data_IF_328405440031
#
_entry.id   IF_328405440031
#
_cell.length_a   1.000
_cell.length_b   1.000
_cell.length_c   1.000
_cell.angle_alpha   90.00
_cell.angle_beta   90.00
_cell.angle_gamma   90.00
#
_symmetry.space_group_name_H-M   'P 1'
#
loop_
_entity.id
_entity.type
_entity.pdbx_description
1 polymer ?
#
# COMPACT_ATOMS: atom_id res chain seq x y z
N UNK A 1 6.04 -13.51 -26.13
CA UNK A 1 5.48 -13.09 -24.60
C UNK A 1 6.66 -13.08 -24.45
N UNK A 2 6.91 -11.39 -23.77
CA UNK A 2 8.30 -11.27 -22.88
C UNK A 2 7.51 -10.39 -21.82
N UNK A 3 7.71 -10.18 -20.39
CA UNK A 3 7.51 -9.53 -19.56
C UNK A 3 8.68 -9.08 -18.85
N UNK A 4 9.07 -7.99 -19.10
CA UNK A 4 10.43 -6.87 -18.21
C UNK A 4 9.69 -6.41 -16.95
N UNK A 5 10.32 -6.69 -15.93
CA UNK A 5 9.88 -6.37 -14.65
C UNK A 5 11.39 -5.72 -13.90
N UNK A 6 11.55 -4.62 -13.52
CA UNK A 6 12.86 -3.94 -13.01
C UNK A 6 12.18 -3.21 -11.74
N UNK A 7 13.03 -3.93 -10.47
CA UNK A 7 12.94 -3.74 -9.04
C UNK A 7 14.30 -2.71 -8.73
N UNK A 8 14.59 -1.74 -7.68
CA UNK A 8 15.29 -1.31 -6.93
C UNK A 8 14.62 -0.29 -6.21
N UNK A 9 15.59 -0.67 -4.61
CA UNK A 9 15.83 -0.05 -4.03
C UNK A 9 16.57 0.60 -2.84
N UNK A 10 16.26 1.63 -2.33
CA UNK A 10 17.82 2.29 -1.54
C UNK A 10 17.21 2.38 -0.18
N UNK A 11 18.06 2.17 0.86
CA UNK A 11 17.11 2.50 2.27
C UNK A 11 18.67 3.27 3.06
N UNK A 12 17.76 4.86 4.12
CA UNK A 12 18.64 4.67 4.88
C UNK A 12 18.51 4.31 6.23
N UNK A 13 18.89 3.75 7.20
CA UNK A 13 18.81 3.08 8.63
C UNK A 13 19.68 4.15 9.19
N UNK A 14 19.00 4.75 10.53
CA UNK A 14 19.79 5.20 12.25
C UNK A 14 18.91 4.14 12.99
N UNK A 15 20.00 3.95 13.92
CA UNK A 15 19.64 2.50 15.00
C UNK A 15 20.28 3.65 16.32
N UNK A 16 19.69 4.10 17.43
CA UNK A 16 20.70 4.38 18.61
C UNK A 16 19.97 4.41 19.33
N UNK A 17 20.84 3.77 20.55
CA UNK A 17 20.21 3.77 22.49
C UNK A 17 21.10 5.22 22.93
N UNK A 18 20.00 5.83 23.05
CA UNK A 18 20.11 7.27 24.17
C UNK A 18 19.58 7.02 25.36
N UNK A 19 21.07 6.70 26.44
CA UNK A 19 21.20 6.26 27.57
C UNK A 19 19.97 4.63 27.77
N UNK A 20 20.64 4.01 28.69
CA UNK A 20 19.89 2.85 28.67
C UNK A 20 18.31 2.52 28.57
N UNK A 21 17.44 3.66 28.46
CA UNK A 21 16.30 3.39 28.56
C UNK A 21 15.53 3.95 27.31
N UNK A 22 15.79 4.72 26.35
CA UNK A 22 15.55 5.59 25.21
C UNK A 22 16.37 4.62 23.56
N UNK A 23 15.74 3.86 23.34
CA UNK A 23 15.73 3.18 22.16
C UNK A 23 15.20 4.09 20.37
N UNK A 24 15.83 4.69 19.62
CA UNK A 24 15.46 5.06 18.74
C UNK A 24 15.36 4.55 17.12
N UNK A 25 14.56 3.83 16.47
CA UNK A 25 15.14 3.48 14.95
C UNK A 25 14.70 4.88 14.00
N UNK A 26 15.06 4.58 12.93
CA UNK A 26 14.55 5.31 11.82
C UNK A 26 15.36 4.94 10.44
N UNK A 27 13.96 4.79 9.57
CA UNK A 27 14.52 4.26 8.09
C UNK A 27 14.13 5.43 7.14
N UNK A 28 14.54 5.90 6.49
CA UNK A 28 14.07 6.26 4.85
C UNK A 28 14.19 5.70 3.58
N UNK A 29 13.53 5.05 3.31
CA UNK A 29 13.35 3.82 1.98
C UNK A 29 12.81 4.68 1.13
N UNK A 30 13.49 3.96 -0.47
CA UNK A 30 12.50 4.62 -2.00
C UNK A 30 12.98 3.24 -2.81
N UNK A 31 11.76 2.96 -3.09
CA UNK A 31 11.33 1.69 -4.02
C UNK A 31 10.80 2.36 -5.35
N UNK A 32 11.35 1.72 -5.89
CA UNK A 32 10.86 1.81 -7.27
C UNK A 32 10.65 0.53 -8.41
N UNK A 33 9.28 0.36 -8.99
CA UNK A 33 8.62 -0.99 -10.09
C UNK A 33 8.84 -0.47 -11.55
N UNK A 34 9.29 -1.13 -12.14
CA UNK A 34 8.62 -0.84 -13.30
C UNK A 34 8.46 -2.22 -14.17
N UNK A 35 7.21 -2.09 -14.90
CA UNK A 35 6.89 -2.99 -15.35
C UNK A 35 6.10 -2.94 -16.86
N UNK A 36 6.78 -4.01 -18.07
CA UNK A 36 6.67 -3.91 -19.20
C UNK A 36 6.21 -5.04 -19.31
N UNK A 37 5.19 -5.07 -20.22
CA UNK A 37 4.24 -6.63 -21.17
C UNK A 37 4.48 -6.75 -22.58
N UNK A 38 5.01 -7.44 -23.03
CA UNK A 38 4.70 -7.35 -25.04
C UNK A 38 2.79 -7.37 -25.34
N UNK A 39 3.06 -6.66 -26.06
CA UNK A 39 1.82 -6.42 -26.72
C UNK A 39 0.83 -5.22 -26.01
N UNK A 40 1.03 -4.68 -25.42
CA UNK A 40 0.45 -3.91 -24.76
C UNK A 40 1.45 -2.46 -24.39
N UNK A 41 0.91 -1.26 -25.36
CA UNK A 41 2.20 -0.14 -24.71
C UNK A 41 1.83 0.53 -24.09
N UNK A 42 1.70 -0.30 -22.42
CA UNK A 42 1.29 0.13 -21.41
C UNK A 42 1.91 -0.50 -20.04
N UNK A 43 3.10 0.21 -20.19
CA UNK A 43 3.93 0.39 -19.10
C UNK A 43 3.86 0.76 -17.57
N UNK A 44 3.98 0.06 -16.80
CA UNK A 44 3.68 0.75 -15.43
C UNK A 44 4.88 0.80 -14.70
N UNK A 45 5.12 1.84 -13.78
CA UNK A 45 5.59 2.81 -13.20
C UNK A 45 5.03 2.74 -11.60
N UNK A 46 5.67 2.36 -10.34
CA UNK A 46 5.03 2.31 -9.13
C UNK A 46 6.72 3.44 -8.32
N UNK A 47 6.28 4.41 -7.45
CA UNK A 47 7.46 4.55 -6.86
C UNK A 47 6.77 4.28 -5.07
N UNK A 48 7.59 4.20 -4.26
CA UNK A 48 6.69 4.52 -2.72
C UNK A 48 8.36 5.05 -2.07
N UNK A 49 8.07 6.20 -1.26
CA UNK A 49 9.00 7.11 -0.52
C UNK A 49 8.18 6.96 1.03
N UNK A 50 9.27 5.78 1.58
CA UNK A 50 8.84 5.11 2.71
C UNK A 50 9.63 5.78 3.78
N UNK A 51 9.18 6.01 5.43
CA UNK A 51 10.17 6.85 6.25
C UNK A 51 9.05 5.99 7.43
N UNK A 52 10.04 5.07 8.49
CA UNK A 52 9.84 4.67 9.45
C UNK A 52 10.17 5.21 10.28
N UNK A 53 9.28 4.95 11.46
CA UNK A 53 9.87 5.97 13.06
C UNK A 53 9.59 4.97 14.22
N UNK A 54 10.48 4.38 14.74
CA UNK A 54 9.82 3.42 15.93
C UNK A 54 11.16 4.19 17.14
N UNK A 55 10.34 4.52 18.63
CA UNK A 55 10.94 4.90 19.35
C UNK A 55 10.48 3.78 20.33
N UNK A 56 11.00 3.40 21.67
CA UNK A 56 11.06 2.26 22.66
C UNK A 56 11.82 2.95 23.80
N UNK A 57 10.73 3.34 25.35
CA UNK A 57 10.98 3.96 26.43
C UNK A 57 11.26 2.56 27.57
N UNK A 58 12.29 2.45 28.03
CA UNK A 58 12.43 1.04 28.84
C UNK A 58 12.14 -0.12 28.52
N UNK A 59 11.95 -0.52 27.38
CA UNK A 59 10.98 -1.77 27.07
C UNK A 59 9.74 -1.68 27.71
N UNK A 60 8.86 -0.50 28.31
CA UNK A 60 7.25 -0.79 28.54
C UNK A 60 7.06 -0.06 27.59
N UNK A 61 7.40 1.28 27.49
CA UNK A 61 6.49 1.59 25.79
C UNK A 61 7.16 1.73 24.77
N UNK A 62 6.42 1.54 23.48
CA UNK A 62 6.77 1.08 22.28
C UNK A 62 5.82 2.08 21.10
N UNK A 63 6.25 2.84 20.53
CA UNK A 63 5.98 3.80 19.66
C UNK A 63 6.56 3.48 18.28
N UNK A 64 5.51 3.27 17.27
CA UNK A 64 5.88 3.24 15.79
C UNK A 64 5.22 3.91 14.83
N UNK A 65 5.73 4.93 14.15
CA UNK A 65 5.14 5.51 13.18
C UNK A 65 5.59 5.11 11.41
N UNK A 66 4.71 4.70 10.71
CA UNK A 66 5.29 4.42 9.29
C UNK A 66 4.06 5.79 8.58
N UNK A 67 5.40 6.09 7.70
CA UNK A 67 4.55 7.50 6.39
C UNK A 67 4.69 6.19 4.94
N UNK A 68 3.62 6.53 4.16
CA UNK A 68 4.39 6.02 2.58
C UNK A 68 3.41 6.82 1.93
N UNK A 69 4.24 7.28 0.91
CA UNK A 69 3.64 8.24 0.04
C UNK A 69 3.99 7.26 -1.61
N UNK A 70 2.70 6.65 -2.10
CA UNK A 70 2.83 5.51 -3.45
C UNK A 70 2.34 6.53 -4.06
N UNK A 71 3.45 6.72 -5.31
CA UNK A 71 3.01 7.10 -6.98
C UNK A 71 2.94 5.75 -7.56
N UNK A 72 1.30 6.02 -8.92
CA UNK A 72 1.43 4.82 -9.38
C UNK A 72 1.15 5.58 -11.33
N UNK A 73 1.56 5.09 -12.05
CA UNK A 73 1.36 5.58 -13.25
C UNK A 73 -0.08 5.07 -13.86
N UNK A 74 -0.57 4.54 -13.56
CA UNK A 74 -1.75 3.90 -13.35
C UNK A 74 -3.02 4.94 -13.39
N UNK A 75 -2.79 5.71 -12.86
CA UNK A 75 -3.84 7.20 -12.46
C UNK A 75 -3.61 8.11 -12.95
N UNK A 76 -4.40 8.89 -13.25
CA UNK A 76 -5.06 10.23 -14.24
C UNK A 76 -3.44 11.25 -13.84
N UNK A 77 -2.86 12.06 -14.08
CA UNK A 77 -2.13 12.96 -13.97
C UNK A 77 -3.37 14.09 -12.49
N UNK A 78 -2.33 14.23 -11.78
CA UNK A 78 -2.94 14.87 -10.53
C UNK A 78 -3.36 13.98 -9.44
N UNK A 79 -3.60 12.78 -9.76
CA UNK A 79 -4.52 11.60 -8.64
C UNK A 79 -3.26 10.42 -8.43
N UNK A 80 -2.24 10.86 -9.18
CA UNK A 80 -0.96 9.55 -9.12
C UNK A 80 -0.40 9.28 -7.30
N UNK A 81 0.01 10.28 -6.92
CA UNK A 81 0.58 10.05 -5.28
C UNK A 81 -0.87 10.28 -4.39
N UNK A 82 -0.66 9.23 -3.63
CA UNK A 82 -1.14 9.26 -2.00
C UNK A 82 -0.58 8.51 -0.86
N UNK A 83 -0.77 9.23 0.06
CA UNK A 83 -0.12 9.13 1.00
C UNK A 83 -0.88 8.00 2.38
N UNK A 84 -0.13 7.07 3.07
CA UNK A 84 -0.46 6.14 3.91
C UNK A 84 -0.08 6.01 5.12
N UNK A 85 -0.46 6.92 6.08
CA UNK A 85 -0.20 6.91 7.59
C UNK A 85 -0.43 6.02 8.34
N UNK A 86 0.08 5.22 9.08
CA UNK A 86 -0.02 4.28 9.69
C UNK A 86 0.81 4.59 11.00
N UNK A 87 0.10 4.34 12.36
CA UNK A 87 0.56 4.67 13.82
C UNK A 87 0.29 3.03 14.66
N UNK A 88 1.66 2.58 15.45
CA UNK A 88 1.25 1.93 16.30
C UNK A 88 1.39 2.49 17.91
N UNK A 89 1.03 1.48 18.66
CA UNK A 89 1.72 1.71 20.48
C UNK A 89 1.24 0.46 21.01
N UNK A 90 2.53 0.19 21.70
CA UNK A 90 2.38 -0.98 22.21
C UNK A 90 2.96 -0.69 23.88
N UNK A 91 2.26 -1.33 25.11
CA UNK A 91 2.44 -1.11 26.52
C UNK A 91 2.96 -2.05 26.90
N UNK A 92 4.18 -2.69 27.53
CA UNK A 92 4.71 -3.89 28.44
C UNK A 92 4.13 -3.45 29.51
N UNK A 93 2.72 -4.22 30.05
CA UNK A 93 2.44 -4.16 31.22
C UNK A 93 3.42 -4.73 32.53
N UNK A 94 3.48 -5.63 32.38
CA UNK A 94 4.42 -6.39 32.68
C UNK A 94 6.27 -5.52 33.57
N UNK A 95 6.31 -4.70 32.75
CA UNK A 95 7.69 -4.04 32.65
C UNK A 95 7.92 -3.08 33.78
N UNK A 96 6.38 -2.71 34.57
CA UNK A 96 5.67 -1.74 35.04
C UNK A 96 6.08 -2.50 36.77
N UNK A 97 6.26 -1.16 37.61
CA UNK A 97 7.03 -1.48 39.13
C UNK A 97 5.74 -1.98 39.61
N UNK A 98 4.66 -2.01 39.48
CA UNK A 98 3.90 -2.22 40.31
C UNK A 98 3.13 -4.09 39.56
N UNK A 99 3.58 -4.16 38.82
CA UNK A 99 3.34 -5.63 38.34
C UNK A 99 4.31 -6.53 39.05
N UNK A 100 5.66 -6.20 40.03
CA UNK A 100 6.66 -6.85 40.44
C UNK A 100 6.14 -7.75 41.11
N UNK A 101 4.87 -8.12 41.65
CA UNK A 101 4.22 -8.60 42.64
C UNK A 101 2.97 -9.74 42.28
N UNK A 102 3.19 -9.32 40.83
CA UNK A 102 1.71 -10.43 40.23
C UNK A 102 2.45 -11.91 39.76
N UNK A 103 2.61 -12.81 40.67
CA UNK A 103 2.71 -14.18 40.01
C UNK A 103 2.12 -15.04 39.14
N UNK A 104 1.36 -14.74 39.13
CA UNK A 104 0.56 -14.95 38.46
C UNK A 104 0.59 -15.28 36.39
N UNK A 105 0.76 -13.81 36.76
CA UNK A 105 1.03 -13.21 35.37
C UNK A 105 2.36 -12.95 34.93
N UNK A 106 2.97 -13.63 34.09
CA UNK A 106 4.54 -13.62 33.76
C UNK A 106 4.36 -12.48 32.15
N UNK A 107 3.52 -12.21 31.49
CA UNK A 107 3.80 -11.10 30.93
C UNK A 107 2.31 -10.75 30.14
N UNK A 108 2.26 -9.20 30.19
CA UNK A 108 1.30 -8.75 29.83
C UNK A 108 1.52 -7.83 28.74
N UNK A 109 0.96 -7.37 27.53
CA UNK A 109 1.70 -6.80 26.58
C UNK A 109 0.38 -5.89 26.24
N UNK A 110 0.00 -4.58 25.89
CA UNK A 110 -1.19 -3.70 25.27
C UNK A 110 -0.68 -3.45 23.65
N UNK A 111 -1.95 -3.69 22.64
CA UNK A 111 -1.36 -3.56 21.65
C UNK A 111 -2.22 -2.28 21.13
N UNK A 112 -2.19 -0.92 20.21
CA UNK A 112 -3.55 -0.34 19.27
C UNK A 112 -2.47 -0.03 17.92
N UNK A 113 -3.33 0.11 17.06
CA UNK A 113 -2.65 0.49 15.83
C UNK A 113 -3.85 0.60 14.86
N UNK A 114 -3.84 1.65 14.34
CA UNK A 114 -4.36 2.31 13.29
C UNK A 114 -3.80 3.20 11.91
N UNK A 115 -4.09 2.09 10.70
CA UNK A 115 -3.52 2.83 9.39
C UNK A 115 -4.32 2.88 8.37
N UNK A 116 -4.13 3.90 7.39
CA UNK A 116 -4.55 4.08 6.28
C UNK A 116 -3.60 3.34 4.98
N UNK A 117 -4.30 2.20 4.34
CA UNK A 117 -3.43 1.81 3.23
C UNK A 117 -4.61 2.29 2.15
N UNK A 118 -3.07 2.38 1.05
CA UNK A 118 -3.68 3.20 -0.66
C UNK A 118 -3.26 2.17 -0.85
N UNK A 119 -4.37 1.90 -2.48
CA UNK A 119 -4.20 0.97 -3.16
C UNK A 119 -3.93 1.56 -4.79
N UNK A 120 -3.86 1.19 -5.97
CA UNK A 120 -3.71 1.80 -7.33
C UNK A 120 -4.78 1.03 -7.77
N UNK A 121 -5.30 -0.21 -7.29
CA UNK A 121 -6.61 -0.97 -8.23
C UNK A 121 -7.18 -0.27 -8.65
N UNK A 122 -7.31 -0.70 -9.73
CA UNK A 122 -8.90 -0.07 -10.49
C UNK A 122 -9.97 -0.93 -10.73
N UNK A 123 -11.16 -0.99 -10.70
CA UNK A 123 -12.25 -1.78 -11.11
C UNK A 123 -11.97 -2.11 -12.27
N UNK A 124 -12.16 -2.98 -12.77
CA UNK A 124 -12.20 -4.23 -14.10
C UNK A 124 -11.29 -4.57 -14.36
N UNK A 125 -9.56 -4.26 -13.50
CA UNK A 125 -8.18 -4.71 -14.00
C UNK A 125 -7.56 -3.27 -15.07
N UNK A 126 -8.71 -2.78 -15.65
CA UNK A 126 -7.96 -1.76 -16.86
C UNK A 126 -7.11 -0.74 -16.44
N UNK A 127 -5.95 -0.85 -17.07
CA UNK A 127 -4.75 -0.14 -16.09
C UNK A 127 -4.99 1.53 -16.66
N UNK A 128 -5.82 1.74 -17.90
CA UNK A 128 -5.76 2.70 -18.57
C UNK A 128 -6.97 3.61 -18.72
N UNK A 129 -7.48 3.89 -17.59
CA UNK A 129 -9.23 4.59 -17.87
C UNK A 129 -9.15 5.73 -17.75
N UNK A 130 -8.07 6.54 -17.65
CA UNK A 130 -7.99 7.99 -17.89
C UNK A 130 -7.61 8.52 -19.04
N UNK A 131 -7.28 7.69 -20.40
CA UNK A 131 -7.43 7.38 -21.76
C UNK A 131 -8.42 7.02 -22.17
N UNK A 132 -9.05 7.86 -23.42
CA UNK A 132 -9.72 7.75 -24.64
C UNK A 132 -9.62 6.65 -24.87
N UNK A 133 -10.58 5.97 -25.18
CA UNK A 133 -10.42 4.58 -25.67
C UNK A 133 -11.39 4.24 -26.86
N UNK A 134 -10.58 3.97 -28.12
CA UNK A 134 -11.05 3.87 -29.78
C UNK A 134 -11.45 2.33 -29.88
N UNK A 135 -12.31 1.98 -30.33
CA UNK A 135 -12.68 0.79 -31.04
C UNK A 135 -12.69 0.65 -32.89
N UNK A 136 -11.98 -0.25 -33.03
CA UNK A 136 -12.52 -0.46 -34.76
C UNK A 136 -13.85 -1.09 -34.64
N UNK A 137 -14.90 -0.75 -35.23
CA UNK A 137 -15.97 -1.24 -35.72
C UNK A 137 -16.09 -2.58 -36.61
N UNK A 138 -16.13 -3.67 -36.23
CA UNK A 138 -16.23 -4.53 -37.05
C UNK A 138 -17.24 -4.55 -37.84
N UNK A 139 -18.15 -4.22 -38.96
CA UNK A 139 -19.38 -5.16 -39.88
C UNK A 139 -20.12 -3.52 -40.20
N UNK A 140 -19.07 -2.21 -40.09
CA UNK A 140 -19.85 -1.31 -40.20
C UNK A 140 -18.34 -0.57 -41.61
N UNK A 141 -18.20 -1.01 -42.62
CA UNK A 141 -17.64 -0.82 -43.71
C UNK A 141 -18.07 0.01 -44.39
N UNK A 142 -17.49 1.53 -44.54
CA UNK A 142 -17.55 2.09 -46.32
C UNK A 142 -17.01 2.07 -47.46
N UNK A 143 -17.05 1.58 -48.18
CA UNK A 143 -16.70 1.55 -49.76
C UNK A 143 -15.77 2.73 -49.85
N UNK A 144 -14.89 2.83 -50.49
CA UNK A 144 -14.56 4.06 -51.19
C UNK A 144 -14.25 3.87 -52.79
N UNK A 145 -15.22 2.97 -52.94
CA UNK A 145 -14.40 2.66 -54.37
C UNK A 145 -16.50 3.29 -55.01
N UNK A 146 -16.21 3.28 -56.61
CA UNK A 146 -18.13 3.50 -56.62
C UNK A 146 -18.73 2.37 -57.36
N UNK A 147 -17.96 1.13 -57.13
CA UNK A 147 -18.11 0.30 -57.39
C UNK A 147 -18.44 -1.09 -56.00
N UNK A 148 -18.70 -0.74 -55.01
CA UNK A 148 -18.78 -1.37 -53.94
C UNK A 148 -17.66 -2.69 -53.79
N UNK A 149 -17.01 -2.72 -54.94
CA UNK A 149 -16.05 -3.74 -54.90
C UNK A 149 -15.06 -4.08 -54.45
N UNK A 150 -14.34 -2.49 -53.77
CA UNK A 150 -13.00 -2.26 -52.93
C UNK A 150 -12.77 -2.61 -51.74
N UNK A 151 -11.75 -2.33 -51.15
CA UNK A 151 -11.80 -2.94 -49.95
C UNK A 151 -12.34 -2.12 -48.86
N UNK A 152 -13.07 -2.51 -47.61
CA UNK A 152 -13.93 -1.94 -47.21
C UNK A 152 -13.00 -1.94 -45.84
N UNK A 153 -12.92 -0.55 -45.17
CA UNK A 153 -12.03 0.20 -44.07
C UNK A 153 -13.12 0.32 -42.55
N UNK A 154 -12.70 -0.63 -41.84
CA UNK A 154 -13.33 -0.17 -40.44
C UNK A 154 -14.13 1.10 -39.77
N UNK A 155 -14.51 1.55 -39.49
CA UNK A 155 -14.66 2.99 -38.98
C UNK A 155 -14.21 2.41 -37.22
N UNK A 156 -13.97 3.47 -36.69
CA UNK A 156 -12.98 4.15 -35.24
C UNK A 156 -14.37 4.94 -34.64
N UNK A 157 -14.50 4.54 -33.49
CA UNK A 157 -15.50 4.96 -32.89
C UNK A 157 -14.73 5.22 -31.91
N UNK A 158 -15.46 6.30 -30.75
CA UNK A 158 -14.87 6.63 -29.11
C UNK A 158 -15.95 5.37 -28.62
N UNK A 159 -15.21 4.79 -27.92
CA UNK A 159 -15.63 3.50 -27.17
C UNK A 159 -15.94 4.00 -25.49
N UNK A 160 -15.55 3.88 -24.43
CA UNK A 160 -15.30 4.18 -23.11
C UNK A 160 -14.42 5.37 -23.15
N UNK A 161 -15.67 6.18 -22.65
CA UNK A 161 -14.75 7.60 -22.30
C UNK A 161 -14.04 7.34 -21.13
N UNK A 162 -13.09 8.54 -21.18
CA UNK A 162 -12.28 8.61 -20.18
C UNK A 162 -12.82 8.94 -18.68
N UNK A 163 -12.06 8.65 -17.69
CA UNK A 163 -12.72 8.91 -16.30
C UNK A 163 -11.78 10.07 -15.59
N UNK A 164 -12.00 10.80 -15.47
CA UNK A 164 -11.01 12.26 -15.59
C UNK A 164 -10.53 12.38 -13.76
N UNK A 165 -11.18 11.71 -12.72
CA UNK A 165 -10.74 11.64 -11.74
C UNK A 165 -11.13 9.87 -11.56
N UNK A 166 -9.53 9.28 -11.12
CA UNK A 166 -9.74 8.08 -10.61
C UNK A 166 -8.51 8.25 -9.12
N UNK A 167 -9.28 7.85 -8.19
CA UNK A 167 -8.65 8.11 -6.64
C UNK A 167 -8.01 6.53 -6.38
N UNK A 168 -7.33 6.42 -5.84
CA UNK A 168 -7.08 5.51 -4.99
C UNK A 168 -7.97 4.84 -4.28
N UNK A 169 -8.33 3.64 -4.23
CA UNK A 169 -8.74 2.94 -3.36
C UNK A 169 -8.32 2.88 -1.76
N UNK A 170 -8.92 3.71 -0.98
CA UNK A 170 -8.37 3.34 0.73
C UNK A 170 -9.37 2.88 1.99
N UNK A 171 -8.59 2.27 2.08
CA UNK A 171 -8.47 1.00 2.97
C UNK A 171 -8.24 1.54 4.74
N UNK A 172 -8.94 1.75 5.32
CA UNK A 172 -8.49 2.49 6.83
C UNK A 172 -8.58 1.35 7.93
N UNK A 173 -7.68 0.79 8.70
CA UNK A 173 -7.79 -0.53 9.89
C UNK A 173 -7.31 0.04 11.08
N UNK A 174 -8.26 -0.31 12.22
CA UNK A 174 -8.01 -0.34 13.45
C UNK A 174 -7.80 -1.67 14.01
N UNK A 175 -6.66 -1.99 14.98
CA UNK A 175 -6.41 -2.98 15.74
C UNK A 175 -6.61 -2.32 17.04
N UNK A 176 -6.94 -3.22 17.97
CA UNK A 176 -6.66 -3.48 19.15
C UNK A 176 -6.24 -4.81 20.00
N UNK A 177 -5.35 -5.24 20.48
CA UNK A 177 -4.88 -6.74 21.16
C UNK A 177 -4.17 -6.40 22.07
N UNK A 178 -4.19 -7.60 22.51
CA UNK A 178 -3.21 -7.87 23.82
C UNK A 178 -2.56 -9.00 23.62
N UNK A 179 -1.80 -9.24 24.55
CA UNK A 179 -0.54 -10.88 24.81
C UNK A 179 -0.30 -10.96 25.90
N UNK A 180 -0.64 -12.36 26.43
CA UNK A 180 -0.54 -12.15 28.10
C UNK A 180 -0.10 -13.77 27.95
N UNK A 181 1.22 -13.95 28.97
CA UNK A 181 1.67 -15.16 29.37
C UNK A 181 0.96 -15.23 31.15
N UNK A 182 0.61 -16.56 30.97
CA UNK A 182 -0.12 -17.18 33.15
C UNK A 182 0.58 -18.32 33.31
N UNK A 183 0.66 -18.46 34.36
CA UNK A 183 1.16 -19.26 35.35
C UNK A 183 2.34 -20.01 34.96
N UNK A 184 3.39 -19.44 33.76
CA UNK A 184 4.60 -20.00 33.18
C UNK A 184 4.83 -20.84 32.01
N UNK A 185 3.06 -20.64 31.53
CA UNK A 185 3.02 -21.58 29.96
C UNK A 185 1.84 -21.30 29.37
N UNK A 186 0.81 -20.24 29.98
CA UNK A 186 -0.30 -20.42 29.25
C UNK A 186 -0.13 -19.31 28.22
N UNK A 187 -0.13 -18.94 27.05
CA UNK A 187 0.45 -17.92 26.18
C UNK A 187 -1.14 -17.43 25.57
N UNK A 188 -1.89 -16.57 25.87
CA UNK A 188 -3.08 -16.29 25.20
C UNK A 188 -2.65 -14.80 24.09
N UNK A 189 -3.30 -14.48 23.29
CA UNK A 189 -3.28 -13.21 22.17
C UNK A 189 -4.78 -13.71 21.61
N UNK A 190 -4.89 -12.25 21.65
CA UNK A 190 -6.57 -11.89 20.98
C UNK A 190 -6.32 -10.39 20.77
N UNK A 191 -7.03 -10.16 19.63
CA UNK A 191 -7.30 -8.88 18.79
C UNK A 191 -8.50 -8.62 18.32
N UNK A 192 -8.83 -7.52 18.10
CA UNK A 192 -10.55 -6.70 17.37
C UNK A 192 -9.69 -5.78 16.24
N UNK A 193 -9.72 -6.23 15.38
CA UNK A 193 -9.96 -5.40 14.10
C UNK A 193 -11.11 -4.55 13.60
N UNK A 194 -10.89 -3.76 12.84
CA UNK A 194 -12.06 -3.18 12.20
C UNK A 194 -11.65 -2.63 10.66
N UNK A 195 -12.12 -2.27 9.88
CA UNK A 195 -11.54 -1.95 8.58
C UNK A 195 -12.91 -1.51 8.11
N UNK A 196 -12.82 -0.20 7.31
CA UNK A 196 -13.95 0.63 6.26
C UNK A 196 -12.90 0.67 4.89
#
# INVERSE_FOLDING_TARGET
>A
NWIRRCVWNAALNYDKNFSEKHHVYGQLKYDYEYNDKTGTNTTVYRHNISLFGHYGYDNRLLFDVALVESGSSRLAPGDKWAMSPNVSFAWNISNEKFMKNVKWLDFLKLRASWGNQVLDVLPGGDVWTYYDQFYLMNGVSYPFDATYTGTQWGNTYLGTAKTQHIDHENASKFNVGFDATLFGGLNISADYYYQH
#
